data_IF_784624027491
#
_entry.id   IF_784624027491
#
_cell.length_a   1.000
_cell.length_b   1.000
_cell.length_c   1.000
_cell.angle_alpha   90.00
_cell.angle_beta   90.00
_cell.angle_gamma   90.00
#
_symmetry.space_group_name_H-M   'P 1'
#
loop_
_entity.id
_entity.type
_entity.pdbx_description
1 polymer ?
#
# COMPACT_ATOMS: atom_id res chain seq x y z
N UNK A 1 -10.22 6.98 -5.23
CA UNK A 1 -8.85 6.48 -6.32
C UNK A 1 -10.09 5.40 -7.07
N UNK A 2 -10.05 5.55 -8.31
CA UNK A 2 -10.83 4.94 -9.48
C UNK A 2 -10.12 3.31 -10.08
N UNK A 3 -10.78 2.68 -10.02
CA UNK A 3 -9.96 1.55 -11.08
C UNK A 3 -10.30 1.72 -12.11
N UNK A 4 -9.85 1.95 -13.58
CA UNK A 4 -9.98 1.66 -14.61
C UNK A 4 -10.41 0.73 -15.34
N UNK A 5 -11.48 -0.29 -16.08
CA UNK A 5 -11.55 -1.20 -16.45
C UNK A 5 -11.50 -0.59 -17.99
N UNK A 6 -11.12 -1.93 -18.81
CA UNK A 6 -10.71 -1.79 -20.07
C UNK A 6 -12.20 -1.95 -20.46
N UNK A 7 -13.62 -2.03 -20.34
CA UNK A 7 -14.92 -1.29 -20.85
C UNK A 7 -15.76 -1.46 -19.44
N UNK A 8 -16.80 0.02 -19.56
CA UNK A 8 -17.86 0.41 -18.70
C UNK A 8 -17.67 1.28 -17.66
N UNK A 9 -17.90 1.41 -16.37
CA UNK A 9 -17.75 2.50 -15.32
C UNK A 9 -16.65 2.32 -14.13
N UNK A 10 -15.96 3.31 -14.45
CA UNK A 10 -14.60 3.03 -13.18
C UNK A 10 -15.32 2.01 -12.05
N UNK A 11 -14.61 1.08 -11.72
CA UNK A 11 -14.94 0.61 -9.79
C UNK A 11 -14.42 1.54 -8.91
N UNK A 12 -15.13 2.41 -7.99
CA UNK A 12 -14.72 2.87 -7.03
C UNK A 12 -14.32 2.18 -5.86
N UNK A 13 -14.67 0.69 -5.81
CA UNK A 13 -14.40 -0.31 -5.03
C UNK A 13 -12.77 -1.41 -5.76
N UNK A 14 -11.87 -1.60 -4.94
CA UNK A 14 -10.82 -2.35 -5.11
C UNK A 14 -11.15 -3.95 -4.96
N UNK A 15 -10.81 -4.70 -5.46
CA UNK A 15 -10.87 -6.18 -5.36
C UNK A 15 -10.08 -6.82 -3.90
N UNK A 16 -8.87 -6.06 -3.84
CA UNK A 16 -8.09 -6.37 -2.94
C UNK A 16 -7.55 -5.21 -2.88
N UNK A 17 -6.61 -5.43 -1.39
CA UNK A 17 -5.97 -3.79 -0.58
C UNK A 17 -4.69 -4.69 0.10
N UNK A 18 -3.48 -4.64 -0.47
CA UNK A 18 -2.09 -4.80 0.02
C UNK A 18 -1.94 -3.79 0.69
N UNK A 19 -1.63 -3.62 2.15
CA UNK A 19 -1.36 -3.22 3.16
C UNK A 19 0.47 -3.25 4.07
N UNK A 20 0.91 -2.25 4.67
CA UNK A 20 1.84 -2.83 5.47
C UNK A 20 0.86 -4.08 7.14
N UNK A 21 2.00 -4.44 7.56
CA UNK A 21 1.85 -4.92 8.96
C UNK A 21 1.26 -4.35 9.82
N UNK A 22 1.57 -2.84 10.08
CA UNK A 22 1.29 -2.06 10.99
C UNK A 22 -0.25 -1.60 11.00
N UNK A 23 -0.92 -2.17 9.57
CA UNK A 23 -2.55 -1.91 9.22
C UNK A 23 -3.13 -3.01 9.45
N UNK A 24 -2.76 -4.43 10.29
CA UNK A 24 -3.22 -5.54 10.64
C UNK A 24 -4.28 -5.30 11.39
N UNK A 25 -4.79 -4.27 12.10
CA UNK A 25 -5.46 -4.27 13.06
C UNK A 25 -6.92 -4.65 12.88
N UNK A 26 -7.62 -5.27 13.88
CA UNK A 26 -9.03 -5.47 13.51
C UNK A 26 -10.45 -4.65 12.82
N UNK A 27 -10.00 -3.33 13.68
CA UNK A 27 -11.20 -2.23 12.94
C UNK A 27 -10.65 -2.35 11.54
N UNK A 28 -9.77 -2.44 10.90
CA UNK A 28 -8.97 -2.30 9.51
C UNK A 28 -9.85 -3.16 8.51
N UNK A 29 -9.40 -4.78 9.40
CA UNK A 29 -9.89 -6.32 8.65
C UNK A 29 -11.34 -5.78 8.66
N UNK A 30 -12.14 -5.42 9.22
CA UNK A 30 -13.72 -5.26 10.09
C UNK A 30 -14.28 -4.24 8.71
N UNK A 31 -13.73 -3.15 8.93
CA UNK A 31 -13.99 -1.96 7.84
C UNK A 31 -13.85 -2.88 6.41
N UNK A 32 -12.60 -3.63 5.70
CA UNK A 32 -12.52 -4.35 4.74
C UNK A 32 -13.42 -5.06 4.07
N UNK A 33 -13.40 -5.74 5.00
CA UNK A 33 -14.79 -6.82 5.46
C UNK A 33 -15.98 -6.09 4.88
N UNK A 34 -16.03 -5.71 5.26
CA UNK A 34 -17.74 -4.84 5.45
C UNK A 34 -18.33 -4.33 4.13
N UNK A 35 -16.88 -4.22 3.55
CA UNK A 35 -17.31 -3.09 1.97
C UNK A 35 -17.02 -4.74 1.06
N UNK A 36 -16.86 -5.79 1.32
CA UNK A 36 -16.28 -7.37 0.16
C UNK A 36 -15.08 -6.72 -0.23
N UNK A 37 -14.02 -5.91 0.46
CA UNK A 37 -12.84 -6.17 0.01
C UNK A 37 -11.74 -7.47 0.10
N UNK A 38 -10.93 -8.00 -0.55
CA UNK A 38 -9.42 -8.74 -0.14
C UNK A 38 -8.40 -7.93 1.06
N UNK A 39 -8.39 -8.44 1.85
CA UNK A 39 -7.50 -7.83 3.09
C UNK A 39 -5.70 -8.59 2.61
N UNK A 40 -5.09 -8.36 1.76
CA UNK A 40 -3.77 -8.53 1.94
C UNK A 40 -2.63 -7.71 2.58
N UNK A 41 -2.61 -8.26 3.69
CA UNK A 41 -2.08 -7.70 4.92
C UNK A 41 -1.58 -8.51 6.19
N UNK A 42 -0.46 -8.71 5.97
CA UNK A 42 0.13 -10.20 6.37
C UNK A 42 0.09 -9.40 8.31
N UNK A 43 0.14 -10.74 9.39
CA UNK A 43 -0.43 -10.70 10.16
C UNK A 43 1.18 -9.90 11.34
N UNK A 44 1.15 -9.37 12.52
CA UNK A 44 2.12 -9.43 13.63
C UNK A 44 3.01 -10.18 13.96
N UNK A 45 4.28 -10.83 14.30
CA UNK A 45 4.41 -12.11 14.32
C UNK A 45 3.99 -12.62 15.65
N UNK A 46 3.93 -11.41 16.90
CA UNK A 46 3.52 -11.23 18.42
C UNK A 46 1.61 -11.93 18.32
N UNK A 47 1.07 -11.10 17.14
CA UNK A 47 -0.22 -11.35 17.24
C UNK A 47 -0.64 -12.64 16.62
N UNK A 48 0.02 -13.25 15.60
CA UNK A 48 -0.17 -14.65 15.52
C UNK A 48 0.21 -15.31 16.33
N UNK A 49 1.68 -15.17 17.43
CA UNK A 49 1.82 -15.92 18.28
C UNK A 49 1.20 -16.18 19.89
N UNK A 50 0.38 -14.42 19.92
CA UNK A 50 -0.54 -14.85 20.85
C UNK A 50 -1.72 -15.46 20.56
N UNK A 51 -2.16 -15.67 18.98
CA UNK A 51 -2.97 -16.50 18.96
C UNK A 51 -3.07 -17.91 18.89
N UNK A 52 -1.86 -18.31 18.52
CA UNK A 52 -1.55 -19.49 18.52
C UNK A 52 -1.55 -20.39 20.25
N UNK A 53 -0.98 -19.49 21.48
CA UNK A 53 -0.18 -19.75 22.78
C UNK A 53 -2.13 -19.46 23.59
N UNK A 54 -3.40 -19.08 22.63
CA UNK A 54 -4.79 -19.33 22.83
C UNK A 54 -5.23 -20.55 22.94
N UNK A 55 -4.70 -21.39 21.86
CA UNK A 55 -5.18 -22.38 21.11
C UNK A 55 -7.17 -22.45 20.63
N UNK A 56 -7.42 -23.24 20.96
CA UNK A 56 -9.15 -23.01 20.38
C UNK A 56 -9.74 -21.61 20.41
N UNK A 57 -9.39 -20.90 21.73
CA UNK A 57 -9.77 -19.62 21.83
C UNK A 57 -9.11 -18.55 20.83
N UNK A 58 -7.88 -18.96 20.58
CA UNK A 58 -7.11 -17.72 19.40
C UNK A 58 -7.72 -17.66 18.36
N UNK A 59 -9.25 -18.21 17.59
CA UNK A 59 -9.46 -18.19 16.17
C UNK A 59 -8.68 -18.70 15.29
N UNK A 60 -9.34 -18.40 14.06
CA UNK A 60 -8.54 -18.81 12.52
C UNK A 60 -7.39 -18.01 12.09
N UNK A 61 -6.64 -18.86 11.96
CA UNK A 61 -4.99 -17.80 11.50
C UNK A 61 -5.91 -16.79 10.38
N UNK A 62 -4.94 -16.03 10.57
CA UNK A 62 -5.17 -14.71 9.15
C UNK A 62 -3.67 -15.31 8.16
N UNK A 63 -4.61 -15.59 7.58
CA UNK A 63 -4.10 -16.09 5.76
C UNK A 63 -4.15 -14.83 4.77
N UNK A 64 -3.38 -14.38 4.18
CA UNK A 64 -2.84 -13.62 3.10
C UNK A 64 -2.58 -14.24 1.56
N UNK A 65 -2.63 -13.47 0.75
CA UNK A 65 -2.15 -13.71 -0.42
C UNK A 65 -1.04 -13.24 -0.47
N UNK A 66 0.23 -14.50 -1.05
CA UNK A 66 1.78 -13.66 -0.68
C UNK A 66 1.78 -13.53 -2.44
N UNK A 67 1.83 -13.74 -3.45
CA UNK A 67 1.90 -13.15 -4.59
C UNK A 67 1.18 -11.80 -4.49
N UNK A 68 -0.16 -11.58 -3.97
CA UNK A 68 -0.72 -10.60 -4.33
C UNK A 68 -0.05 -9.41 -3.57
N UNK A 69 0.62 -9.70 -2.31
CA UNK A 69 1.38 -8.92 -1.24
C UNK A 69 3.01 -8.43 -1.90
N UNK A 70 3.34 -9.26 -2.80
CA UNK A 70 4.47 -8.59 -3.64
C UNK A 70 4.37 -7.88 -4.53
N UNK A 71 2.88 -7.25 -5.08
CA UNK A 71 3.01 -6.22 -5.89
C UNK A 71 2.86 -5.08 -5.08
N UNK A 72 2.96 -4.57 -3.71
CA UNK A 72 3.57 -3.78 -3.07
C UNK A 72 5.25 -3.00 -2.81
N UNK A 73 6.17 -3.86 -3.75
CA UNK A 73 7.28 -4.09 -4.22
C UNK A 73 7.08 -2.58 -5.15
N UNK A 74 5.95 -2.26 -5.92
CA UNK A 74 6.26 -1.36 -6.61
C UNK A 74 6.34 0.38 -6.20
N UNK A 75 5.02 0.21 -5.62
CA UNK A 75 5.14 1.37 -4.35
C UNK A 75 5.88 1.30 -3.74
N UNK A 76 6.93 0.77 -3.04
CA UNK A 76 7.87 0.85 -2.24
C UNK A 76 8.71 1.07 -3.27
N UNK A 77 9.09 0.91 -3.94
CA UNK A 77 9.75 0.82 -5.31
C UNK A 77 9.95 2.80 -5.58
N UNK A 78 9.07 2.98 -6.22
CA UNK A 78 8.15 4.45 -6.16
C UNK A 78 8.43 5.35 -5.32
N UNK A 79 8.27 5.36 -3.87
CA UNK A 79 8.47 5.92 -2.67
C UNK A 79 9.92 5.61 -2.51
N UNK A 80 10.89 4.87 -2.97
CA UNK A 80 12.19 5.44 -2.21
C UNK A 80 13.02 5.90 -3.52
N UNK A 81 12.23 6.45 -4.56
CA UNK A 81 12.90 7.01 -5.98
C UNK A 81 11.77 8.29 -5.78
N UNK A 82 11.31 8.67 -5.09
CA UNK A 82 10.96 9.40 -4.22
C UNK A 82 11.44 10.34 -3.39
N UNK A 83 12.08 9.36 -2.53
CA UNK A 83 12.89 9.77 -1.59
C UNK A 83 14.26 9.79 -1.33
N UNK A 84 14.71 9.46 -2.90
CA UNK A 84 15.69 10.27 -3.82
C UNK A 84 16.26 11.67 -3.69
N UNK A 85 15.69 11.97 -3.33
CA UNK A 85 15.15 13.80 -2.85
C UNK A 85 15.47 13.93 -1.55
N UNK A 86 16.24 14.47 -1.02
CA UNK A 86 16.49 14.61 0.65
C UNK A 86 15.26 15.42 1.52
N UNK A 87 14.85 16.58 0.21
CA UNK A 87 13.77 17.57 0.69
C UNK A 87 12.64 16.57 1.44
N UNK A 88 12.18 15.69 0.56
CA UNK A 88 11.13 14.80 0.28
C UNK A 88 11.03 14.02 1.35
N UNK A 89 12.79 13.34 1.27
CA UNK A 89 12.36 11.70 2.76
C UNK A 89 12.65 12.63 3.91
N UNK A 90 12.98 13.82 4.30
CA UNK A 90 13.14 14.58 5.49
C UNK A 90 11.76 15.39 5.73
N UNK A 91 10.92 15.96 4.66
CA UNK A 91 9.73 16.93 4.78
C UNK A 91 10.46 17.97 5.47
N UNK A 92 11.61 18.62 4.91
CA UNK A 92 11.94 20.25 4.73
C UNK A 92 11.19 20.84 4.82
N UNK A 93 10.06 20.69 3.57
CA UNK A 93 9.64 21.87 3.62
C UNK A 93 8.48 22.43 4.30
N UNK A 94 8.54 24.11 4.83
CA UNK A 94 7.66 24.47 6.10
C UNK A 94 6.01 24.46 5.83
N UNK A 95 5.61 23.97 4.92
CA UNK A 95 3.85 24.34 4.31
C UNK A 95 3.61 22.58 3.93
N UNK A 96 2.78 22.46 3.91
CA UNK A 96 1.89 21.14 3.24
C UNK A 96 1.95 21.62 1.73
N UNK A 97 1.63 22.66 1.45
CA UNK A 97 1.36 23.10 0.20
C UNK A 97 2.91 22.90 -1.00
N UNK A 98 3.96 23.62 -0.19
CA UNK A 98 5.23 22.75 -0.39
C UNK A 98 5.80 21.74 -0.99
N UNK A 99 5.43 21.23 0.33
CA UNK A 99 6.01 19.15 0.28
C UNK A 99 5.08 18.83 -0.78
N UNK A 100 3.68 19.17 -1.05
CA UNK A 100 2.98 18.21 -1.80
C UNK A 100 3.00 19.20 -3.19
N UNK A 101 3.72 20.71 -3.49
CA UNK A 101 4.49 20.93 -4.92
C UNK A 101 5.83 20.04 -5.19
N UNK A 102 6.76 20.22 -3.92
CA UNK A 102 7.54 19.23 -4.28
C UNK A 102 7.44 17.34 -4.58
N UNK A 103 6.43 17.19 -4.17
CA UNK A 103 6.04 15.24 -4.52
C UNK A 103 5.75 15.69 -5.93
N UNK A 104 4.69 16.58 -6.34
CA UNK A 104 4.49 16.72 -7.72
C UNK A 104 5.49 16.61 -8.67
N UNK A 105 6.60 17.73 -8.57
CA UNK A 105 8.00 17.87 -9.42
C UNK A 105 8.46 16.67 -9.36
N UNK A 106 8.82 15.87 -8.39
CA UNK A 106 9.53 14.95 -8.18
C UNK A 106 8.97 13.73 -9.13
N UNK A 107 7.21 13.80 -8.90
CA UNK A 107 6.72 12.47 -9.30
C UNK A 107 7.00 12.70 -10.91
N UNK A 108 6.56 13.98 -11.23
CA UNK A 108 6.70 14.40 -12.66
C UNK A 108 8.04 14.01 -13.69
N UNK A 109 8.72 13.95 -12.98
CA UNK A 109 10.50 13.90 -13.27
C UNK A 109 10.79 12.36 -13.83
N UNK A 110 9.86 11.70 -12.10
CA UNK A 110 10.51 9.94 -12.46
C UNK A 110 9.31 9.41 -13.96
N UNK A 111 8.25 10.29 -14.11
CA UNK A 111 7.65 9.62 -14.91
C UNK A 111 8.02 10.24 -16.51
N UNK A 112 8.80 11.07 -16.82
CA UNK A 112 9.84 11.61 -17.94
C UNK A 112 10.78 10.49 -18.06
N UNK A 113 11.21 10.42 -16.82
CA UNK A 113 12.70 9.51 -17.02
C UNK A 113 12.11 8.13 -17.32
N UNK A 114 10.97 7.64 -16.68
CA UNK A 114 9.85 6.39 -17.67
C UNK A 114 9.89 6.21 -18.94
N UNK A 115 9.72 7.64 -19.43
CA UNK A 115 8.59 7.74 -20.72
C UNK A 115 10.07 7.70 -21.91
N UNK A 116 11.14 8.21 -21.63
CA UNK A 116 12.31 8.21 -22.31
C UNK A 116 13.54 7.46 -22.27
N UNK A 117 13.35 6.33 -21.17
CA UNK A 117 14.20 5.72 -21.26
C UNK A 117 13.69 4.29 -22.30
N UNK A 118 14.33 3.94 -23.11
CA UNK A 118 13.86 3.33 -24.14
C UNK A 118 14.00 2.09 -23.68
N UNK A 119 12.92 1.13 -23.78
CA UNK A 119 12.77 -0.50 -23.26
C UNK A 119 13.77 -1.46 -23.57
N UNK A 120 14.97 -1.28 -22.65
CA UNK A 120 15.80 -2.45 -22.55
C UNK A 120 15.63 -3.84 -22.50
#
# INVERSE_FOLDING_TARGET
MRVRLTVGRPRTRPGAVAADKAYSSRANRAYLRKRGIKAVIPEKKDQAARRKRKGSRGGRPVDHDTELYKERNTIERLINKLKAWRGIATRFDKTPESYLAGLHLRASMIWIDDLVRPLG
#
